data_IF_085233163755
#
_entry.id   IF_085233163755
#
_cell.length_a   1.000
_cell.length_b   1.000
_cell.length_c   1.000
_cell.angle_alpha   90.00
_cell.angle_beta   90.00
_cell.angle_gamma   90.00
#
_symmetry.space_group_name_H-M   'P 1'
#
loop_
_entity.id
_entity.type
_entity.pdbx_description
1 polymer ?
#
# COMPACT_ATOMS: atom_id res chain seq x y z
N UNK A 1 -133.36 -9.32 -6.52
CA UNK A 1 -132.08 -9.97 -5.92
C UNK A 1 -131.27 -10.16 -6.64
N UNK A 2 -131.58 -10.43 -7.95
CA UNK A 2 -130.85 -10.67 -9.15
C UNK A 2 -129.87 -9.94 -10.05
N UNK A 3 -129.77 -8.51 -9.60
CA UNK A 3 -129.13 -7.51 -10.53
C UNK A 3 -128.01 -7.18 -9.76
N UNK A 4 -127.26 -8.00 -8.78
CA UNK A 4 -126.20 -7.77 -7.99
C UNK A 4 -125.15 -8.88 -8.52
N UNK A 5 -125.17 -9.97 -8.49
CA UNK A 5 -124.79 -11.01 -9.26
C UNK A 5 -124.02 -10.79 -10.11
N UNK A 6 -124.32 -10.02 -11.24
CA UNK A 6 -123.34 -10.28 -12.54
C UNK A 6 -121.72 -8.90 -11.91
N UNK A 7 -122.69 -8.06 -11.12
CA UNK A 7 -121.67 -7.34 -10.90
C UNK A 7 -120.79 -7.58 -10.17
N UNK A 8 -120.85 -8.61 -8.96
CA UNK A 8 -120.35 -8.85 -7.83
C UNK A 8 -119.02 -9.83 -9.04
N UNK A 9 -119.43 -10.72 -9.91
CA UNK A 9 -118.72 -11.61 -10.46
C UNK A 9 -117.88 -10.97 -11.44
N UNK A 10 -117.74 -9.88 -11.85
CA UNK A 10 -117.20 -8.45 -12.95
C UNK A 10 -116.16 -7.92 -11.99
N UNK A 11 -116.64 -7.96 -10.81
CA UNK A 11 -115.55 -6.78 -9.47
C UNK A 11 -114.25 -8.05 -9.05
N UNK A 12 -115.13 -8.84 -8.80
CA UNK A 12 -114.15 -10.26 -8.56
C UNK A 12 -113.60 -10.91 -9.53
N UNK A 13 -113.64 -10.54 -10.99
CA UNK A 13 -113.11 -11.57 -11.91
C UNK A 13 -111.76 -10.33 -12.28
N UNK A 14 -112.01 -8.98 -12.03
CA UNK A 14 -111.57 -7.79 -12.76
C UNK A 14 -110.02 -7.67 -11.48
N UNK A 15 -110.66 -8.00 -10.37
CA UNK A 15 -109.76 -8.01 -8.69
C UNK A 15 -108.68 -9.12 -8.89
N UNK A 16 -109.47 -10.37 -9.26
CA UNK A 16 -108.81 -11.40 -9.76
C UNK A 16 -107.18 -11.52 -10.78
N UNK A 17 -107.41 -10.79 -12.09
CA UNK A 17 -107.30 -10.81 -12.97
C UNK A 17 -105.61 -9.75 -12.68
N UNK A 18 -106.23 -8.17 -11.96
CA UNK A 18 -105.19 -7.48 -11.52
C UNK A 18 -104.23 -8.21 -10.46
N UNK A 19 -104.49 -9.00 -9.39
CA UNK A 19 -103.87 -9.47 -8.39
C UNK A 19 -102.97 -10.58 -9.12
N UNK A 20 -103.33 -11.41 -10.30
CA UNK A 20 -102.93 -12.51 -11.08
C UNK A 20 -101.55 -11.82 -11.94
N UNK A 21 -102.01 -10.34 -12.51
CA UNK A 21 -101.19 -9.78 -13.08
C UNK A 21 -99.95 -9.11 -11.91
N UNK A 22 -100.27 -8.70 -11.22
CA UNK A 22 -99.23 -7.99 -9.87
C UNK A 22 -98.17 -9.53 -9.21
N UNK A 23 -99.53 -10.33 -9.19
CA UNK A 23 -98.34 -11.58 -9.00
C UNK A 23 -97.17 -11.78 -10.38
N UNK A 24 -97.77 -11.95 -11.40
CA UNK A 24 -96.70 -11.96 -12.79
C UNK A 24 -95.61 -11.19 -12.55
N UNK A 25 -96.37 -9.67 -12.25
CA UNK A 25 -95.06 -8.80 -12.52
C UNK A 25 -93.66 -9.31 -11.04
N UNK A 26 -94.80 -9.35 -10.14
CA UNK A 26 -93.68 -9.70 -8.57
C UNK A 26 -92.70 -10.76 -9.13
N UNK A 27 -93.17 -12.16 -9.35
CA UNK A 27 -92.26 -13.49 -9.73
C UNK A 27 -91.22 -12.73 -10.67
N UNK A 28 -91.78 -12.22 -11.75
CA UNK A 28 -90.66 -11.77 -13.10
C UNK A 28 -89.81 -11.05 -12.01
N UNK A 29 -89.68 -10.48 -11.40
CA UNK A 29 -88.65 -9.22 -10.60
C UNK A 29 -88.17 -9.85 -9.84
N UNK A 30 -88.27 -10.96 -9.09
CA UNK A 30 -87.59 -11.92 -8.30
C UNK A 30 -87.11 -12.66 -9.04
N UNK A 31 -87.27 -13.28 -10.00
CA UNK A 31 -86.77 -14.66 -10.74
C UNK A 31 -85.17 -13.47 -11.24
N UNK A 32 -85.67 -12.15 -11.92
CA UNK A 32 -84.39 -10.93 -12.33
C UNK A 32 -83.62 -10.96 -11.52
N UNK A 33 -83.93 -10.22 -9.97
CA UNK A 33 -83.03 -10.62 -9.01
C UNK A 33 -82.42 -11.69 -8.47
N UNK A 34 -83.01 -12.89 -8.72
CA UNK A 34 -82.10 -14.26 -8.02
C UNK A 34 -81.18 -14.40 -9.56
N UNK A 35 -81.04 -13.55 -11.07
CA UNK A 35 -79.99 -14.13 -11.76
C UNK A 35 -79.45 -13.26 -11.59
N UNK A 36 -79.20 -11.78 -11.28
CA UNK A 36 -78.02 -11.04 -11.10
C UNK A 36 -77.82 -11.16 -9.83
N UNK A 37 -78.11 -11.65 -8.53
CA UNK A 37 -77.92 -12.42 -7.64
C UNK A 37 -76.48 -13.72 -8.11
N UNK A 38 -76.99 -14.53 -8.83
CA UNK A 38 -76.21 -15.66 -9.28
C UNK A 38 -75.04 -15.66 -9.93
N UNK A 39 -75.31 -14.46 -10.65
CA UNK A 39 -74.43 -14.11 -11.71
C UNK A 39 -73.39 -12.89 -10.96
N UNK A 40 -73.75 -12.70 -9.90
CA UNK A 40 -73.05 -11.54 -8.80
C UNK A 40 -72.15 -12.72 -8.14
N UNK A 41 -72.46 -13.82 -7.75
CA UNK A 41 -72.36 -14.59 -7.12
C UNK A 41 -70.91 -15.56 -7.77
N UNK A 42 -71.07 -15.89 -9.17
CA UNK A 42 -70.34 -16.55 -10.18
C UNK A 42 -69.37 -15.22 -9.98
N UNK A 43 -69.24 -14.41 -10.61
CA UNK A 43 -68.19 -13.32 -10.74
C UNK A 43 -67.61 -13.46 -9.47
N UNK A 44 -68.06 -13.24 -7.63
CA UNK A 44 -67.20 -12.90 -7.01
C UNK A 44 -66.63 -14.24 -6.69
N UNK A 45 -67.47 -15.56 -6.83
CA UNK A 45 -66.56 -16.59 -7.08
C UNK A 45 -64.91 -16.77 -7.84
N UNK A 46 -65.34 -16.73 -8.91
CA UNK A 46 -64.31 -16.01 -9.95
C UNK A 46 -63.05 -15.48 -9.51
N UNK A 47 -63.57 -14.05 -8.96
CA UNK A 47 -62.34 -13.24 -8.54
C UNK A 47 -61.71 -13.36 -7.22
N UNK A 48 -62.38 -14.64 -6.11
CA UNK A 48 -61.89 -15.02 -4.93
C UNK A 48 -60.80 -16.33 -5.51
N UNK A 49 -61.19 -17.01 -6.67
CA UNK A 49 -60.25 -18.19 -7.37
C UNK A 49 -59.30 -17.24 -7.73
N UNK A 50 -59.22 -16.19 -7.89
CA UNK A 50 -57.93 -15.92 -9.09
C UNK A 50 -57.22 -14.93 -7.58
N UNK A 51 -57.48 -14.41 -6.71
CA UNK A 51 -56.93 -13.99 -5.69
C UNK A 51 -56.04 -14.77 -5.10
N UNK A 52 -56.89 -15.88 -4.61
CA UNK A 52 -56.14 -17.32 -4.05
C UNK A 52 -55.31 -17.87 -4.83
N UNK A 53 -54.67 -17.50 -6.20
CA UNK A 53 -54.27 -18.28 -7.28
C UNK A 53 -53.40 -17.47 -7.05
N UNK A 54 -52.92 -16.40 -7.19
CA UNK A 54 -51.90 -14.87 -7.43
C UNK A 54 -51.52 -15.07 -6.18
N UNK A 55 -52.30 -14.93 -4.65
CA UNK A 55 -51.53 -15.48 -3.13
C UNK A 55 -50.78 -16.89 -3.62
N UNK A 56 -51.09 -17.72 -3.97
CA UNK A 56 -50.68 -19.16 -3.85
C UNK A 56 -49.08 -18.88 -4.72
N UNK A 57 -49.10 -18.25 -6.39
CA UNK A 57 -48.13 -18.08 -6.50
C UNK A 57 -47.25 -16.91 -5.78
N UNK A 58 -47.45 -15.77 -5.29
CA UNK A 58 -45.88 -14.76 -4.62
C UNK A 58 -45.76 -15.83 -3.28
N UNK A 59 -46.75 -16.95 -2.65
CA UNK A 59 -46.06 -17.43 -1.64
C UNK A 59 -45.06 -18.44 -1.89
N UNK A 60 -45.10 -19.14 -3.12
CA UNK A 60 -44.43 -20.10 -3.60
C UNK A 60 -42.76 -19.30 -4.41
N UNK A 61 -42.69 -18.15 -4.98
CA UNK A 61 -42.13 -17.40 -5.75
C UNK A 61 -41.16 -16.96 -4.23
N UNK A 62 -41.82 -16.31 -2.88
CA UNK A 62 -41.64 -16.04 -1.63
C UNK A 62 -40.56 -17.17 -0.74
N UNK A 63 -41.22 -18.55 -1.10
CA UNK A 63 -40.58 -19.36 -0.28
C UNK A 63 -39.28 -20.21 -1.42
N UNK A 64 -39.25 -19.81 -2.53
CA UNK A 64 -38.41 -20.73 -3.54
C UNK A 64 -36.93 -19.18 -3.14
N UNK A 65 -37.16 -18.28 -2.88
CA UNK A 65 -36.56 -17.27 -2.17
C UNK A 65 -36.12 -17.74 -1.38
N UNK A 66 -36.31 -18.07 -0.17
CA UNK A 66 -35.86 -17.96 1.69
C UNK A 66 -35.18 -19.35 0.97
N UNK A 67 -35.77 -20.44 0.61
CA UNK A 67 -34.83 -21.45 0.25
C UNK A 67 -33.84 -21.81 -0.44
N UNK A 68 -33.56 -20.61 -1.35
CA UNK A 68 -32.22 -19.97 -1.95
C UNK A 68 -31.28 -19.46 -0.85
N UNK A 69 -31.67 -18.37 -0.47
CA UNK A 69 -31.41 -17.71 0.42
C UNK A 69 -30.07 -18.59 2.03
N UNK A 70 -31.17 -19.92 2.65
CA UNK A 70 -30.63 -20.67 3.18
C UNK A 70 -29.85 -21.71 2.41
N UNK A 71 -29.97 -21.76 1.05
CA UNK A 71 -28.33 -22.55 0.73
C UNK A 71 -27.51 -21.41 0.29
N UNK A 72 -27.73 -20.31 0.28
CA UNK A 72 -25.87 -19.23 0.14
C UNK A 72 -25.68 -18.98 1.77
N UNK A 73 -26.38 -18.96 2.70
CA UNK A 73 -25.83 -19.03 3.75
C UNK A 73 -24.69 -20.27 4.34
N UNK A 74 -25.74 -21.39 4.31
CA UNK A 74 -24.90 -22.60 4.24
C UNK A 74 -23.67 -23.19 3.67
N UNK A 75 -23.23 -22.35 2.88
CA UNK A 75 -22.41 -22.33 1.65
C UNK A 75 -21.30 -21.21 2.54
N UNK A 76 -21.64 -20.09 2.88
CA UNK A 76 -20.82 -18.99 3.34
C UNK A 76 -20.34 -19.64 4.65
N UNK A 77 -21.32 -20.24 5.44
CA UNK A 77 -20.70 -20.85 6.89
C UNK A 77 -19.09 -21.77 7.11
N UNK A 78 -19.83 -22.51 5.78
CA UNK A 78 -18.94 -23.86 5.63
C UNK A 78 -17.23 -22.85 5.21
N UNK A 79 -17.62 -22.41 4.20
CA UNK A 79 -16.52 -21.31 3.97
C UNK A 79 -15.66 -20.66 5.08
N UNK A 80 -16.32 -19.96 5.95
CA UNK A 80 -15.92 -19.07 7.32
C UNK A 80 -14.96 -20.24 7.89
N UNK A 81 -15.75 -21.59 8.14
CA UNK A 81 -15.58 -22.57 9.14
C UNK A 81 -13.80 -22.87 8.92
N UNK A 82 -13.38 -23.05 7.38
CA UNK A 82 -12.27 -23.67 6.72
C UNK A 82 -11.37 -22.45 6.63
N UNK A 83 -12.22 -21.05 6.86
CA UNK A 83 -11.01 -20.02 6.91
C UNK A 83 -10.17 -20.19 8.29
N UNK A 84 -11.27 -20.35 9.21
CA UNK A 84 -10.42 -19.97 10.44
C UNK A 84 -9.99 -21.29 10.85
N UNK A 85 -10.33 -22.31 10.46
CA UNK A 85 -9.80 -23.69 10.77
C UNK A 85 -8.35 -23.35 10.04
N UNK A 86 -8.16 -22.93 8.78
CA UNK A 86 -6.41 -22.70 8.16
C UNK A 86 -6.27 -21.52 8.82
N UNK A 87 -6.25 -20.49 9.82
CA UNK A 87 -5.69 -19.32 10.21
C UNK A 87 -5.21 -19.60 11.31
N UNK A 88 -6.01 -21.15 12.50
CA UNK A 88 -5.64 -21.06 13.62
C UNK A 88 -4.55 -22.27 13.35
N UNK A 89 -4.42 -22.83 12.28
CA UNK A 89 -3.62 -24.02 11.91
C UNK A 89 -2.01 -23.15 11.59
N UNK A 90 -2.30 -22.18 10.74
CA UNK A 90 -1.07 -20.72 10.91
C UNK A 90 -0.40 -20.56 11.69
N UNK A 91 -1.64 -20.05 12.77
CA UNK A 91 -0.94 -19.52 14.11
C UNK A 91 -0.35 -20.72 14.93
N UNK A 92 -0.63 -21.86 15.02
CA UNK A 92 -0.20 -22.40 15.81
C UNK A 92 1.15 -22.77 15.06
N UNK A 93 1.60 -23.14 13.90
CA UNK A 93 2.48 -23.31 13.14
C UNK A 93 3.61 -22.16 13.45
N UNK A 94 3.45 -20.85 13.16
CA UNK A 94 3.74 -19.74 13.62
C UNK A 94 4.63 -19.72 15.27
N UNK A 95 3.82 -20.11 15.88
CA UNK A 95 4.13 -20.12 17.39
C UNK A 95 4.97 -21.28 17.88
N UNK A 96 5.13 -22.29 16.79
CA UNK A 96 6.08 -23.12 17.15
C UNK A 96 7.40 -22.89 16.57
N UNK A 97 7.46 -22.24 15.32
CA UNK A 97 8.62 -21.69 14.65
C UNK A 97 8.90 -20.49 15.47
N UNK A 98 7.92 -19.72 16.18
CA UNK A 98 8.70 -18.50 17.36
C UNK A 98 9.32 -19.39 18.41
N UNK A 99 9.00 -20.91 18.91
CA UNK A 99 9.37 -21.53 20.13
C UNK A 99 10.78 -22.66 19.92
N UNK A 100 11.16 -22.42 18.59
CA UNK A 100 11.77 -22.89 17.94
C UNK A 100 13.39 -22.28 17.64
N UNK A 101 13.06 -20.83 17.51
CA UNK A 101 13.83 -19.76 17.07
C UNK A 101 14.44 -19.41 18.50
N UNK A 102 13.33 -18.98 19.40
CA UNK A 102 13.83 -18.72 20.57
C UNK A 102 14.55 -20.02 21.49
N UNK A 103 14.33 -21.05 21.41
CA UNK A 103 15.50 -22.07 21.75
C UNK A 103 16.80 -22.39 21.42
N UNK A 104 16.62 -22.41 19.99
CA UNK A 104 18.13 -22.06 19.09
C UNK A 104 19.14 -20.53 19.72
N UNK A 105 18.51 -19.68 19.69
CA UNK A 105 18.60 -18.27 20.10
C UNK A 105 19.08 -18.70 21.08
N UNK A 106 18.28 -19.19 22.87
CA UNK A 106 18.89 -19.32 24.12
C UNK A 106 20.37 -20.42 24.17
N UNK A 107 20.21 -21.44 23.21
CA UNK A 107 21.17 -22.63 23.19
C UNK A 107 22.60 -21.84 22.80
N UNK A 108 22.43 -20.94 21.90
CA UNK A 108 23.47 -20.72 21.27
C UNK A 108 24.36 -19.27 22.04
N UNK A 109 22.96 -18.79 22.30
CA UNK A 109 23.78 -17.49 23.42
C UNK A 109 24.09 -17.90 24.42
N UNK A 110 24.35 -19.33 25.05
CA UNK A 110 24.89 -19.76 26.39
C UNK A 110 25.80 -20.14 26.32
N UNK A 111 26.30 -20.79 24.64
CA UNK A 111 28.04 -20.82 24.62
C UNK A 111 28.63 -19.84 24.19
N UNK A 112 28.21 -18.46 23.61
CA UNK A 112 28.94 -17.15 23.10
C UNK A 112 29.58 -17.01 24.84
N UNK A 113 29.03 -16.34 26.03
CA UNK A 113 29.09 -16.52 27.16
C UNK A 113 30.46 -16.66 27.58
N UNK A 114 30.46 -18.20 27.29
CA UNK A 114 31.94 -19.07 27.86
C UNK A 114 33.16 -18.76 27.17
N UNK A 115 32.64 -19.12 25.93
CA UNK A 115 34.02 -19.00 24.62
C UNK A 115 34.42 -17.63 25.21
N UNK A 116 33.56 -16.26 24.94
CA UNK A 116 34.29 -14.79 25.52
C UNK A 116 35.19 -15.23 26.89
N UNK A 117 34.74 -15.90 27.82
CA UNK A 117 35.22 -15.58 29.12
C UNK A 117 36.52 -16.60 29.16
N UNK A 118 36.70 -17.47 28.31
CA UNK A 118 37.89 -18.13 28.02
C UNK A 118 39.25 -17.35 27.34
N UNK A 119 38.36 -16.30 26.82
CA UNK A 119 39.46 -15.38 25.92
C UNK A 119 39.84 -14.24 27.14
N UNK A 120 38.79 -14.25 27.55
CA UNK A 120 39.11 -13.44 29.23
C UNK A 120 40.14 -13.71 30.03
N UNK A 121 40.01 -14.75 30.58
CA UNK A 121 40.98 -15.96 31.49
C UNK A 121 42.37 -16.48 31.15
N UNK A 122 42.46 -16.20 29.36
CA UNK A 122 43.89 -16.02 28.77
C UNK A 122 44.59 -15.00 28.53
N UNK A 123 43.64 -13.82 28.86
CA UNK A 123 44.37 -12.63 28.95
C UNK A 123 44.80 -12.04 30.12
N UNK A 124 43.91 -12.53 31.13
CA UNK A 124 44.59 -11.93 32.84
C UNK A 124 45.48 -13.53 32.92
N UNK A 125 45.55 -14.79 32.62
CA UNK A 125 46.79 -15.39 33.14
C UNK A 125 48.49 -15.12 32.12
N UNK A 126 47.82 -14.04 30.86
CA UNK A 126 49.23 -13.46 30.56
C UNK A 126 49.78 -12.12 31.27
N UNK A 127 48.88 -11.46 32.02
CA UNK A 127 49.14 -10.30 32.19
C UNK A 127 49.97 -10.91 33.83
N UNK A 128 49.22 -11.74 34.47
CA UNK A 128 49.79 -13.14 35.86
C UNK A 128 51.17 -13.05 35.55
N UNK A 129 51.54 -14.14 34.69
CA UNK A 129 53.14 -14.06 34.11
C UNK A 129 54.15 -12.85 33.90
N UNK A 130 53.31 -11.77 33.80
CA UNK A 130 53.94 -10.24 33.37
C UNK A 130 54.05 -9.73 34.89
N UNK A 131 53.26 -10.00 35.07
CA UNK A 131 53.85 -9.64 36.59
C UNK A 131 54.80 -10.84 37.65
N UNK A 132 54.35 -11.78 37.37
CA UNK A 132 55.49 -12.29 38.28
C UNK A 132 56.80 -12.30 37.46
N UNK A 133 57.16 -11.71 36.29
CA UNK A 133 58.42 -11.96 35.68
C UNK A 133 59.23 -10.51 35.96
N UNK A 134 58.22 -9.58 36.44
CA UNK A 134 58.67 -8.67 36.73
C UNK A 134 59.05 -8.36 38.15
N UNK A 135 58.62 -9.12 39.45
CA UNK A 135 58.68 -9.70 40.65
C UNK A 135 59.55 -10.40 40.57
N UNK A 136 60.45 -11.49 39.87
CA UNK A 136 61.19 -12.08 39.76
C UNK A 136 62.34 -11.56 39.38
N UNK A 137 62.77 -10.37 39.32
CA UNK A 137 63.74 -9.93 38.49
C UNK A 137 65.15 -9.17 39.76
N UNK A 138 66.28 -9.07 39.31
CA UNK A 138 67.25 -8.63 40.52
C UNK A 138 66.80 -7.80 41.03
N UNK A 139 66.18 -6.56 40.55
CA UNK A 139 65.58 -5.87 41.11
C UNK A 139 64.00 -5.30 40.88
N UNK A 140 63.35 -5.75 41.90
CA UNK A 140 61.52 -6.18 41.62
C UNK A 140 61.27 -4.75 41.19
N UNK A 141 60.21 -4.27 40.48
CA UNK A 141 59.44 -3.50 39.88
C UNK A 141 57.95 -3.13 40.29
N UNK A 142 57.93 -2.75 41.73
CA UNK A 142 56.51 -3.24 42.55
C UNK A 142 55.48 -2.57 41.28
N UNK A 143 56.01 -1.22 41.29
CA UNK A 143 55.27 -0.06 40.80
C UNK A 143 54.19 -0.59 39.33
N UNK A 144 55.54 -1.11 38.54
CA UNK A 144 55.84 -1.69 37.09
C UNK A 144 54.13 -2.75 37.14
N UNK A 145 54.46 -3.35 38.26
CA UNK A 145 53.58 -4.25 38.32
C UNK A 145 51.92 -4.48 38.71
N UNK A 146 52.38 -2.98 39.56
CA UNK A 146 50.56 -2.66 39.85
C UNK A 146 49.53 -2.16 38.64
N UNK A 147 50.54 -1.12 37.63
CA UNK A 147 50.66 -0.92 36.46
C UNK A 147 49.99 -1.77 35.04
N UNK A 148 50.68 -2.96 35.00
CA UNK A 148 50.44 -4.18 34.75
C UNK A 148 49.02 -5.03 35.23
N UNK A 149 48.91 -4.91 36.11
CA UNK A 149 47.78 -5.31 36.70
C UNK A 149 46.22 -5.00 36.45
N UNK A 150 46.66 -3.64 36.37
CA UNK A 150 45.67 -2.48 35.87
C UNK A 150 45.04 -2.82 34.72
N UNK A 151 46.36 -2.45 33.24
CA UNK A 151 46.18 -2.71 32.26
C UNK A 151 45.26 -3.99 31.87
N UNK A 152 46.01 -4.95 32.08
CA UNK A 152 45.40 -6.39 31.93
C UNK A 152 43.74 -6.61 32.60
N UNK A 153 43.71 -5.65 33.15
CA UNK A 153 42.24 -6.18 34.09
C UNK A 153 41.50 -5.22 32.87
N UNK A 154 41.65 -4.37 32.58
CA UNK A 154 41.16 -3.23 31.56
C UNK A 154 41.18 -4.00 30.33
N UNK A 155 41.91 -4.73 29.42
CA UNK A 155 42.52 -5.63 28.49
C UNK A 155 41.13 -6.36 28.94
N UNK A 156 41.45 -7.70 29.49
CA UNK A 156 40.63 -8.70 29.30
C UNK A 156 38.38 -8.49 30.05
N UNK A 157 38.45 -7.18 30.39
CA UNK A 157 37.10 -6.62 30.26
C UNK A 157 37.03 -6.54 28.84
N UNK A 158 37.64 -5.62 28.16
CA UNK A 158 37.63 -4.80 26.83
C UNK A 158 37.17 -6.27 26.15
N UNK A 159 37.97 -7.47 26.05
CA UNK A 159 37.90 -8.35 25.41
C UNK A 159 37.00 -9.27 25.16
N UNK A 160 36.47 -9.26 26.57
CA UNK A 160 35.09 -9.80 27.11
C UNK A 160 34.08 -9.41 26.49
N UNK A 161 34.16 -8.10 26.43
CA UNK A 161 33.01 -7.22 26.03
C UNK A 161 32.67 -7.34 24.90
N UNK A 162 33.99 -7.03 23.82
CA UNK A 162 34.25 -7.15 22.47
C UNK A 162 33.65 -8.77 21.41
N UNK A 163 34.43 -10.02 22.37
CA UNK A 163 33.84 -11.11 21.76
C UNK A 163 32.54 -11.55 22.13
N UNK A 164 32.23 -10.81 22.89
CA UNK A 164 30.86 -11.31 23.51
C UNK A 164 29.89 -9.83 22.22
N UNK A 165 30.15 -8.83 22.06
CA UNK A 165 29.63 -8.17 20.80
C UNK A 165 29.84 -8.80 19.72
N UNK A 166 30.73 -9.12 19.26
CA UNK A 166 31.16 -9.92 17.66
C UNK A 166 30.56 -10.63 17.55
N UNK A 167 30.53 -12.05 18.34
CA UNK A 167 30.09 -13.34 18.26
C UNK A 167 27.90 -12.82 18.06
N UNK A 168 27.71 -12.14 19.10
CA UNK A 168 25.86 -11.44 18.94
C UNK A 168 26.03 -10.98 17.37
N UNK A 169 27.25 -10.37 16.78
CA UNK A 169 26.84 -9.54 15.38
C UNK A 169 26.69 -10.71 14.43
N UNK A 170 28.33 -11.75 14.71
CA UNK A 170 28.30 -12.51 13.47
C UNK A 170 27.02 -13.06 13.17
N UNK A 171 26.21 -14.03 14.51
CA UNK A 171 24.80 -14.60 14.56
C UNK A 171 23.89 -13.70 13.90
N UNK A 172 23.88 -12.43 13.76
CA UNK A 172 22.38 -11.67 13.74
C UNK A 172 22.70 -11.56 11.83
N UNK A 173 24.68 -11.50 11.49
CA UNK A 173 24.69 -10.87 10.02
C UNK A 173 24.21 -12.07 9.72
N UNK A 174 24.21 -13.66 10.01
CA UNK A 174 24.11 -14.83 10.04
C UNK A 174 22.57 -15.45 9.60
N UNK A 175 21.92 -14.78 10.54
CA UNK A 175 20.66 -15.25 10.41
C UNK A 175 19.46 -14.50 10.11
N UNK A 176 19.70 -12.55 9.80
CA UNK A 176 19.71 -11.85 9.30
C UNK A 176 20.50 -11.02 8.06
N UNK A 177 20.80 -11.73 7.44
CA UNK A 177 21.45 -11.25 6.41
C UNK A 177 21.44 -9.80 5.46
N UNK A 178 19.78 -9.53 5.40
CA UNK A 178 19.15 -7.86 5.49
C UNK A 178 19.68 -7.02 6.21
N UNK A 179 20.19 -7.19 7.67
CA UNK A 179 21.22 -6.16 8.44
C UNK A 179 22.14 -6.14 7.99
N UNK A 180 23.08 -6.48 7.11
CA UNK A 180 24.17 -6.18 6.24
C UNK A 180 23.93 -5.07 5.42
N UNK A 181 22.61 -5.54 5.01
CA UNK A 181 22.15 -3.98 3.46
C UNK A 181 22.17 -2.47 4.21
N UNK A 182 21.75 -2.91 5.65
CA UNK A 182 21.33 -1.74 6.18
C UNK A 182 22.78 -1.23 6.92
N UNK A 183 23.61 -1.14 7.03
CA UNK A 183 25.31 -1.12 7.81
C UNK A 183 25.76 0.24 7.68
N UNK A 184 26.38 0.85 7.86
CA UNK A 184 26.78 2.26 8.21
C UNK A 184 26.05 3.36 7.99
N UNK A 185 25.93 4.69 7.29
CA UNK A 185 25.08 5.51 7.26
C UNK A 185 23.97 5.17 6.82
N UNK A 186 23.13 4.15 6.68
CA UNK A 186 21.91 3.37 6.24
C UNK A 186 21.24 3.27 7.45
N UNK A 187 22.50 3.11 8.85
CA UNK A 187 21.61 2.80 10.06
C UNK A 187 21.06 3.78 10.50
N UNK A 188 21.56 5.15 10.61
CA UNK A 188 21.12 6.19 11.25
C UNK A 188 20.28 7.02 10.81
N UNK A 189 19.96 6.70 9.16
CA UNK A 189 18.95 7.08 8.61
C UNK A 189 17.37 6.03 8.94
N UNK A 190 17.40 4.72 8.96
CA UNK A 190 16.56 3.64 9.07
C UNK A 190 16.17 4.07 10.72
N UNK A 191 17.08 4.77 11.88
CA UNK A 191 16.60 5.20 13.13
C UNK A 191 15.99 6.30 13.10
N UNK A 192 16.03 7.66 12.20
CA UNK A 192 15.94 8.76 11.81
C UNK A 192 14.10 8.22 11.01
N UNK A 193 14.02 7.44 10.28
CA UNK A 193 12.81 7.03 9.37
C UNK A 193 12.31 6.33 10.07
N UNK A 194 12.45 5.27 11.68
CA UNK A 194 11.67 4.97 12.87
C UNK A 194 11.39 5.66 13.73
N UNK A 195 12.48 6.31 13.90
CA UNK A 195 11.55 8.19 14.37
C UNK A 195 10.08 8.97 13.88
N UNK A 196 10.81 9.23 12.50
CA UNK A 196 9.83 9.67 11.91
C UNK A 196 8.19 9.27 11.88
N UNK A 197 8.52 7.89 11.74
CA UNK A 197 6.97 6.85 11.66
C UNK A 197 6.54 6.81 13.12
N UNK A 198 7.60 6.71 14.53
CA UNK A 198 7.17 6.37 15.80
C UNK A 198 6.61 7.82 16.47
N UNK A 199 7.12 9.11 16.15
CA UNK A 199 6.59 10.01 16.75
C UNK A 199 6.89 10.99 15.02
N UNK A 200 5.92 11.06 14.48
CA UNK A 200 6.41 12.61 13.85
C UNK A 200 6.21 13.64 14.38
N UNK A 201 7.20 14.06 14.33
CA UNK A 201 7.59 15.54 14.41
C UNK A 201 6.15 16.44 14.51
N UNK A 202 5.67 17.12 16.20
CA UNK A 202 4.99 18.29 15.80
C UNK A 202 5.43 19.21 14.53
N UNK A 203 6.13 19.02 13.75
CA UNK A 203 6.12 20.21 12.77
C UNK A 203 4.73 20.05 12.07
N UNK A 204 4.61 21.93 12.42
CA UNK A 204 3.23 21.61 12.19
C UNK A 204 3.05 21.99 10.31
N UNK A 205 1.91 21.53 9.99
CA UNK A 205 1.71 20.66 8.73
C UNK A 205 1.68 21.87 7.48
N UNK A 206 2.28 23.50 7.90
CA UNK A 206 2.54 24.60 7.35
C UNK A 206 3.69 25.39 7.74
N UNK A 207 4.56 24.70 8.19
CA UNK A 207 6.13 24.61 8.14
C UNK A 207 6.17 25.09 7.02
N UNK A 208 6.79 25.86 6.13
CA UNK A 208 7.64 26.00 4.80
C UNK A 208 9.09 25.46 4.79
N UNK A 209 9.53 24.60 4.05
CA UNK A 209 10.29 23.36 4.11
C UNK A 209 11.46 24.23 3.34
N UNK A 210 11.31 25.85 2.57
CA UNK A 210 12.59 26.65 2.51
C UNK A 210 13.00 26.93 4.22
N UNK A 211 11.68 27.44 4.76
CA UNK A 211 12.63 27.72 6.33
C UNK A 211 13.92 27.04 6.99
N UNK A 212 13.91 25.37 6.85
CA UNK A 212 14.81 24.73 7.34
C UNK A 212 16.22 24.78 6.56
N UNK A 213 16.16 25.60 5.43
CA UNK A 213 17.68 25.79 4.18
C UNK A 213 18.00 27.12 4.68
N UNK A 214 17.44 28.29 5.13
CA UNK A 214 17.68 29.67 5.26
C UNK A 214 17.77 30.09 6.94
N UNK A 215 18.57 31.02 7.17
CA UNK A 215 18.39 31.65 8.27
C UNK A 215 17.41 32.70 8.89
N UNK A 216 16.89 32.86 9.45
CA UNK A 216 15.73 33.86 9.65
C UNK A 216 16.08 35.23 9.23
N UNK A 217 17.32 36.07 9.02
CA UNK A 217 17.39 37.12 8.39
C UNK A 217 17.31 36.68 7.50
N UNK A 218 18.03 35.91 6.13
CA UNK A 218 18.01 35.86 4.69
C UNK A 218 16.69 35.09 4.58
N UNK A 219 15.61 34.56 5.01
CA UNK A 219 14.48 34.19 4.79
C UNK A 219 13.22 35.62 5.52
N UNK A 220 14.36 36.83 5.41
CA UNK A 220 13.16 38.06 5.81
C UNK A 220 13.68 39.13 4.42
N UNK A 221 14.90 38.68 4.34
CA UNK A 221 15.57 39.92 3.51
C UNK A 221 15.33 39.48 2.18
N UNK A 222 15.25 38.64 1.41
CA UNK A 222 15.40 38.00 -0.24
C UNK A 222 13.55 38.37 -0.34
N UNK A 223 13.37 38.31 -1.66
CA UNK A 223 12.31 38.39 -2.42
C UNK A 223 12.08 36.50 -2.41
N UNK A 224 10.37 36.54 -2.75
CA UNK A 224 10.03 34.70 -2.38
C UNK A 224 10.98 33.60 -3.93
N UNK A 225 10.98 34.82 -5.03
CA UNK A 225 11.76 33.82 -6.05
C UNK A 225 13.43 33.39 -5.58
N UNK A 226 14.14 34.70 -5.06
CA UNK A 226 15.60 34.80 -4.09
C UNK A 226 15.25 33.67 -3.62
N UNK A 227 14.51 33.58 -2.34
CA UNK A 227 14.90 32.73 -1.13
C UNK A 227 14.46 30.92 -1.65
N UNK A 228 13.44 30.88 -2.94
CA UNK A 228 13.68 29.61 -2.93
C UNK A 228 14.52 29.07 -3.90
N UNK A 229 15.18 29.83 -4.41
CA UNK A 229 16.28 29.69 -5.60
C UNK A 229 17.54 29.42 -4.60
N UNK A 230 18.19 30.37 -3.78
CA UNK A 230 18.88 29.93 -2.57
C UNK A 230 18.50 28.63 -1.74
N UNK A 231 17.08 28.51 -1.29
CA UNK A 231 16.89 27.00 -0.76
C UNK A 231 17.51 25.90 -1.54
N UNK A 232 17.15 26.08 -3.15
CA UNK A 232 17.29 24.55 -4.13
C UNK A 232 18.60 24.51 -4.35
N UNK A 233 19.29 26.11 -4.53
CA UNK A 233 20.79 25.80 -4.34
C UNK A 233 21.23 24.96 -3.28
N UNK A 234 21.14 25.61 -2.40
CA UNK A 234 21.45 25.08 -0.84
C UNK A 234 21.41 23.23 -0.60
N UNK A 235 20.38 23.09 -0.97
CA UNK A 235 19.02 21.72 -1.28
C UNK A 235 20.70 20.49 -2.28
N UNK A 236 21.04 21.02 -3.54
CA UNK A 236 21.60 20.99 -4.84
C UNK A 236 23.14 20.85 -3.57
N UNK A 237 23.64 21.43 -2.72
CA UNK A 237 24.92 21.04 -2.29
C UNK A 237 24.87 20.49 -1.41
N UNK A 238 23.92 20.50 -0.48
CA UNK A 238 24.38 19.42 0.36
C UNK A 238 24.76 18.05 0.34
N UNK A 239 25.25 17.75 1.30
CA UNK A 239 25.69 16.33 1.04
C UNK A 239 24.23 15.49 1.01
N UNK A 240 24.25 14.52 0.96
CA UNK A 240 23.40 13.61 0.86
C UNK A 240 23.77 12.30 0.98
N UNK A 241 22.12 11.61 1.46
CA UNK A 241 22.68 10.03 2.10
C UNK A 241 22.63 9.05 0.37
N UNK A 242 23.28 7.97 0.81
CA UNK A 242 22.87 7.18 -0.42
C UNK A 242 21.14 7.08 -0.93
N UNK A 243 20.06 6.93 0.21
CA UNK A 243 19.04 6.79 -0.03
C UNK A 243 18.58 8.29 -0.71
N UNK A 244 18.75 9.51 -0.20
CA UNK A 244 18.39 10.79 -0.85
C UNK A 244 18.76 10.37 -2.72
N UNK A 245 20.03 9.98 -2.94
CA UNK A 245 20.65 9.98 -3.99
C UNK A 245 19.91 8.90 -4.83
N UNK A 246 19.68 7.55 -4.56
CA UNK A 246 18.79 6.66 -5.15
C UNK A 246 17.19 7.15 -4.97
N UNK A 247 16.50 8.30 -4.65
CA UNK A 247 15.47 8.42 -5.17
C UNK A 247 15.53 9.74 -6.09
N UNK A 248 16.73 10.44 -5.92
CA UNK A 248 17.15 11.63 -7.19
C UNK A 248 17.74 11.03 -8.08
N UNK A 249 17.78 9.71 -8.37
CA UNK A 249 18.39 8.42 -9.25
C UNK A 249 17.17 8.33 -10.13
N UNK A 250 16.36 7.91 -9.20
CA UNK A 250 14.48 7.42 -9.56
C UNK A 250 13.88 8.43 -10.56
N UNK A 251 14.46 10.26 -9.96
CA UNK A 251 13.39 11.08 -10.17
C UNK A 251 14.05 11.55 -11.70
N UNK A 252 15.44 11.37 -11.96
CA UNK A 252 16.10 11.27 -12.87
C UNK A 252 15.48 10.50 -13.97
N UNK A 253 15.55 8.97 -14.00
CA UNK A 253 15.24 8.45 -14.65
C UNK A 253 13.86 8.35 -14.80
N UNK A 254 12.91 8.86 -14.26
CA UNK A 254 11.21 9.49 -14.64
C UNK A 254 11.38 10.61 -15.40
N UNK A 255 12.28 11.60 -15.31
CA UNK A 255 12.54 12.63 -16.28
C UNK A 255 12.48 12.12 -17.46
N UNK A 256 13.33 11.29 -17.59
CA UNK A 256 13.89 10.87 -19.19
C UNK A 256 12.78 10.57 -19.82
N UNK A 257 12.21 9.33 -19.01
CA UNK A 257 10.93 9.18 -19.90
C UNK A 257 9.47 10.00 -19.95
N UNK A 258 9.47 10.93 -19.26
CA UNK A 258 9.00 11.79 -19.64
C UNK A 258 8.88 12.49 -20.38
N UNK A 259 10.45 13.20 -21.12
CA UNK A 259 10.81 13.76 -21.80
C UNK A 259 10.53 12.80 -23.35
N UNK A 260 10.85 11.40 -23.14
CA UNK A 260 10.07 10.77 -24.20
C UNK A 260 8.86 10.41 -24.69
N UNK A 261 8.00 11.29 -23.82
CA UNK A 261 6.43 11.18 -23.71
C UNK A 261 5.79 10.14 -23.20
N UNK A 262 6.70 9.61 -22.30
CA UNK A 262 5.65 8.45 -21.10
C UNK A 262 4.88 9.02 -19.97
N UNK A 263 4.13 8.46 -19.98
CA UNK A 263 3.67 8.77 -18.72
C UNK A 263 3.97 8.35 -17.27
N UNK A 264 4.58 8.67 -16.11
CA UNK A 264 5.57 8.09 -15.41
C UNK A 264 5.04 8.20 -13.71
N UNK A 265 4.76 7.30 -13.00
CA UNK A 265 4.19 7.11 -11.81
C UNK A 265 5.61 6.82 -11.15
N UNK A 266 5.78 7.87 -10.14
CA UNK A 266 7.25 7.91 -9.21
C UNK A 266 6.74 7.00 -7.74
N UNK A 267 6.57 5.62 -8.01
CA UNK A 267 6.06 4.52 -6.70
C UNK A 267 6.92 4.76 -5.86
N UNK A 268 8.16 4.72 -5.49
CA UNK A 268 9.15 4.73 -5.13
C UNK A 268 9.48 5.76 -4.21
N UNK A 269 9.56 6.32 -4.88
CA UNK A 269 9.35 8.33 -3.76
C UNK A 269 8.39 8.33 -3.47
N UNK A 270 7.07 7.60 -3.91
CA UNK A 270 5.80 7.99 -3.07
C UNK A 270 5.46 6.70 -1.70
N UNK A 271 6.06 5.98 -1.98
CA UNK A 271 5.87 4.58 -1.33
C UNK A 271 6.94 4.10 -0.40
N UNK A 272 8.12 4.76 -0.55
CA UNK A 272 9.08 3.95 0.02
C UNK A 272 9.60 2.63 0.35
N UNK A 273 9.57 1.80 1.32
CA UNK A 273 10.32 0.48 1.99
C UNK A 273 8.74 0.09 1.00
N UNK A 274 7.82 0.37 1.17
CA UNK A 274 6.52 -0.40 0.41
C UNK A 274 6.29 -0.69 -0.77
N UNK A 275 7.67 0.30 -1.73
CA UNK A 275 7.39 -0.26 -2.86
C UNK A 275 7.73 -1.50 -3.59
N UNK A 276 8.10 -2.52 -2.72
CA UNK A 276 8.69 -3.95 -3.13
C UNK A 276 9.85 -3.74 -3.98
N UNK A 277 10.56 -3.00 -4.38
CA UNK A 277 11.11 -2.57 -5.73
C UNK A 277 10.82 -2.34 -6.86
N UNK A 278 9.51 -1.41 -6.50
CA UNK A 278 9.29 -1.08 -8.08
C UNK A 278 8.93 0.70 -7.85
N UNK A 279 10.50 1.13 -8.52
CA UNK A 279 10.51 2.78 -8.54
C UNK A 279 9.65 3.47 -9.24
N UNK A 280 9.23 3.28 -10.62
CA UNK A 280 8.68 3.74 -11.44
C UNK A 280 7.55 2.90 -12.25
N UNK A 281 6.36 3.17 -12.51
CA UNK A 281 5.32 2.50 -13.19
C UNK A 281 5.53 3.47 -14.62
N UNK A 282 5.86 3.39 -15.72
CA UNK A 282 6.03 3.98 -17.34
C UNK A 282 4.80 3.61 -17.86
N UNK A 283 3.89 4.36 -18.23
CA UNK A 283 3.17 4.12 -19.76
C UNK A 283 2.75 4.33 -20.63
N UNK A 284 2.56 4.40 -21.48
CA UNK A 284 2.92 4.55 -23.11
C UNK A 284 2.40 3.42 -23.83
N UNK A 285 1.02 4.28 -24.58
CA UNK A 285 0.36 3.62 -25.96
C UNK A 285 0.14 2.04 -25.54
N UNK A 286 -0.54 2.01 -24.71
CA UNK A 286 -1.38 0.59 -23.85
C UNK A 286 -0.16 -0.16 -23.27
N UNK A 287 1.12 -0.16 -23.58
CA UNK A 287 2.07 -0.97 -22.69
C UNK A 287 2.05 0.17 -21.29
N UNK A 288 2.79 -0.93 -20.49
CA UNK A 288 3.66 -0.75 -18.70
C UNK A 288 4.78 -1.27 -18.91
N UNK A 289 5.58 -0.40 -18.23
CA UNK A 289 6.82 -0.84 -17.46
C UNK A 289 6.98 -0.71 -16.63
N UNK A 290 7.65 -1.77 -15.89
CA UNK A 290 7.94 -1.42 -14.33
C UNK A 290 9.01 -1.47 -14.18
N UNK A 291 9.74 -0.57 -13.75
CA UNK A 291 11.03 0.06 -13.54
C UNK A 291 11.49 0.34 -12.38
N UNK A 292 12.85 -0.96 -12.11
CA UNK A 292 13.69 -0.69 -10.90
C UNK A 292 15.03 0.03 -11.02
N UNK A 293 15.16 1.29 -10.54
CA UNK A 293 16.57 1.89 -10.62
C UNK A 293 17.32 1.33 -9.82
N UNK A 294 18.56 1.22 -9.58
CA UNK A 294 19.68 0.87 -8.94
C UNK A 294 21.31 1.77 -9.10
N UNK A 295 20.95 3.24 -8.31
CA UNK A 295 22.39 3.88 -8.16
C UNK A 295 23.28 3.75 -7.33
N UNK A 296 24.55 2.78 -8.32
CA UNK A 296 25.53 2.21 -7.21
C UNK A 296 26.95 2.84 -7.74
N UNK A 297 27.96 2.33 -6.95
CA UNK A 297 29.10 2.95 -7.09
C UNK A 297 30.03 1.82 -8.65
N UNK A 298 30.57 2.74 -9.42
CA UNK A 298 30.50 2.04 -10.52
C UNK A 298 31.23 0.75 -10.31
N UNK A 299 32.21 0.66 -9.25
CA UNK A 299 33.31 -0.61 -9.09
C UNK A 299 32.04 -1.78 -8.69
N UNK A 300 30.71 -1.89 -7.94
CA UNK A 300 30.29 -2.47 -7.38
C UNK A 300 29.46 -3.32 -8.98
N UNK A 301 29.12 -4.35 -8.35
CA UNK A 301 28.30 -5.27 -9.63
C UNK A 301 26.87 -5.82 -9.12
N UNK A 302 26.10 -5.83 -9.61
CA UNK A 302 24.94 -6.43 -9.67
C UNK A 302 24.84 -7.23 -9.75
N UNK A 303 24.28 -8.26 -8.98
CA UNK A 303 23.87 -9.44 -8.41
C UNK A 303 22.46 -10.18 -9.08
N UNK A 304 22.40 -11.49 -9.31
CA UNK A 304 20.81 -12.06 -9.76
C UNK A 304 19.89 -11.58 -8.57
N UNK A 305 19.93 -11.31 -7.55
CA UNK A 305 18.95 -11.19 -6.16
C UNK A 305 17.98 -10.06 -7.01
N UNK A 306 18.89 -9.22 -7.47
CA UNK A 306 18.08 -7.83 -7.49
C UNK A 306 16.89 -8.17 -9.02
N UNK A 307 17.33 -9.02 -10.51
CA UNK A 307 16.77 -9.21 -11.32
C UNK A 307 15.59 -10.46 -10.97
N UNK A 308 15.96 -11.15 -10.11
CA UNK A 308 14.70 -11.93 -9.44
C UNK A 308 13.44 -11.44 -8.55
N UNK A 309 14.12 -10.18 -7.69
CA UNK A 309 12.77 -9.48 -7.26
C UNK A 309 12.46 -8.57 -7.89
N UNK A 310 13.01 -8.11 -8.70
CA UNK A 310 11.85 -7.04 -9.72
C UNK A 310 11.11 -8.13 -10.45
N UNK A 311 11.45 -9.27 -11.26
CA UNK A 311 10.81 -10.26 -11.71
C UNK A 311 9.94 -10.88 -10.85
N UNK A 312 9.87 -10.97 -9.52
CA UNK A 312 9.07 -11.14 -8.73
C UNK A 312 7.55 -10.24 -8.09
N UNK A 313 8.26 -9.08 -7.99
CA UNK A 313 7.25 -7.75 -7.87
C UNK A 313 6.32 -7.84 -9.30
N UNK A 314 7.19 -7.40 -10.24
CA UNK A 314 6.00 -7.25 -11.60
C UNK A 314 4.70 -8.67 -12.02
N UNK A 315 5.62 -10.30 -11.94
CA UNK A 315 4.23 -11.21 -11.61
C UNK A 315 3.44 -10.64 -10.57
N UNK A 316 3.97 -10.42 -9.07
CA UNK A 316 2.54 -10.08 -8.37
C UNK A 316 1.61 -8.70 -8.50
N UNK A 317 2.55 -7.59 -9.51
CA UNK A 317 1.58 -6.44 -10.13
C UNK A 317 0.67 -7.15 -11.06
N UNK A 318 0.76 -7.62 -11.75
CA UNK A 318 0.30 -8.82 -13.40
C UNK A 318 -1.15 -9.26 -12.78
N UNK A 319 -0.93 -10.13 -11.25
CA UNK A 319 -1.48 -10.93 -10.61
C UNK A 319 -2.93 -10.24 -10.15
N UNK A 320 -2.33 -8.95 -9.28
CA UNK A 320 -3.41 -7.90 -8.86
C UNK A 320 -4.11 -7.20 -9.54
N UNK A 321 -3.34 -6.78 -11.15
CA UNK A 321 -4.16 -5.97 -12.24
C UNK A 321 -5.17 -7.24 -12.82
N UNK A 322 -4.76 -8.01 -12.98
CA UNK A 322 -5.80 -8.91 -13.95
C UNK A 322 -7.36 -9.48 -13.36
N UNK A 323 -6.64 -9.61 -11.69
CA UNK A 323 -7.54 -10.33 -11.06
C UNK A 323 -8.16 -8.73 -10.14
N UNK A 324 -9.46 -8.94 -10.90
CA UNK A 324 -10.98 -8.22 -9.84
C UNK A 324 -10.79 -7.83 -8.55
N UNK A 325 -9.82 -8.07 -7.60
CA UNK A 325 -9.39 -8.80 -6.17
C UNK A 325 -9.08 -10.53 -5.97
N UNK A 326 -9.42 -11.19 -6.97
CA UNK A 326 -9.31 -12.62 -6.82
C UNK A 326 -8.07 -13.32 -7.34
N UNK A 327 -6.89 -13.42 -6.58
CA UNK A 327 -5.95 -14.15 -6.54
C UNK A 327 -5.61 -15.10 -7.70
N UNK A 328 -5.42 -14.98 -8.95
CA UNK A 328 -5.32 -16.06 -10.13
C UNK A 328 -4.16 -16.75 -9.92
N UNK A 329 -3.93 -18.10 -10.41
CA UNK A 329 -2.82 -18.63 -9.89
C UNK A 329 -1.81 -18.20 -10.77
N UNK A 330 -0.42 -18.60 -10.63
CA UNK A 330 0.58 -17.94 -11.52
C UNK A 330 0.78 -17.50 -12.87
N UNK A 331 0.61 -19.12 -13.18
CA UNK A 331 0.79 -19.43 -14.52
C UNK A 331 -0.20 -19.46 -15.41
N UNK A 332 -1.27 -19.04 -15.37
CA UNK A 332 -2.48 -18.94 -16.06
C UNK A 332 -1.97 -17.16 -16.22
N UNK A 333 -1.79 -16.34 -15.17
CA UNK A 333 -1.37 -15.18 -15.16
C UNK A 333 -0.52 -14.73 -16.85
N UNK A 334 0.47 -15.75 -16.76
CA UNK A 334 1.94 -15.68 -17.55
C UNK A 334 1.27 -15.62 -19.42
N UNK A 335 0.33 -16.12 -19.21
CA UNK A 335 -0.43 -16.29 -21.08
C UNK A 335 -1.46 -14.78 -21.22
N UNK A 336 -1.66 -13.90 -20.35
CA UNK A 336 -1.70 -12.40 -20.49
C UNK A 336 -0.75 -11.58 -20.23
N UNK A 337 0.53 -12.04 -20.58
CA UNK A 337 1.57 -11.25 -20.54
C UNK A 337 2.00 -9.92 -21.35
N UNK A 338 0.83 -9.38 -22.33
CA UNK A 338 0.58 -8.88 -23.77
C UNK A 338 1.46 -7.35 -23.32
N UNK A 339 1.27 -6.76 -22.29
CA UNK A 339 1.37 -5.52 -21.97
C UNK A 339 1.95 -4.89 -21.08
N UNK A 340 2.90 -5.76 -19.90
CA UNK A 340 3.68 -5.08 -18.86
C UNK A 340 5.42 -6.24 -19.13
N UNK A 341 6.00 -4.96 -18.58
CA UNK A 341 7.30 -5.48 -19.39
C UNK A 341 8.55 -5.18 -17.94
N UNK A 342 9.23 -5.61 -17.25
CA UNK A 342 10.29 -5.17 -16.65
C UNK A 342 11.43 -4.53 -16.85
N UNK A 343 11.96 -3.48 -16.04
CA UNK A 343 13.11 -3.15 -16.92
C UNK A 343 14.10 -2.56 -15.52
N UNK A 344 15.24 -2.71 -15.55
CA UNK A 344 16.33 -2.70 -14.91
C UNK A 344 16.86 -1.69 -14.98
N UNK A 345 17.25 -0.80 -14.61
CA UNK A 345 18.15 0.47 -15.02
C UNK A 345 19.21 0.75 -13.60
N UNK A 346 20.76 0.45 -14.31
CA UNK A 346 21.48 1.07 -13.37
C UNK A 346 22.55 1.54 -13.48
N UNK A 347 23.82 2.22 -12.85
CA UNK A 347 24.14 3.35 -13.09
C UNK A 347 25.81 2.69 -13.26
N UNK A 348 25.74 1.15 -12.79
CA UNK A 348 26.64 0.29 -13.09
C UNK A 348 26.41 -0.88 -13.86
N UNK A 349 27.07 -1.97 -13.79
CA UNK A 349 27.21 -3.14 -14.49
C UNK A 349 26.35 -4.27 -13.74
N UNK A 350 25.66 -5.39 -14.53
CA UNK A 350 25.34 -6.62 -13.48
C UNK A 350 26.56 -7.37 -14.01
N UNK A 351 26.63 -9.05 -13.23
CA UNK A 351 26.95 -9.79 -13.33
C UNK A 351 26.66 -10.91 -14.73
N UNK A 352 27.67 -11.54 -15.50
CA UNK A 352 27.51 -12.17 -16.41
C UNK A 352 25.96 -13.28 -15.97
N UNK A 353 26.05 -13.94 -14.87
CA UNK A 353 24.97 -14.85 -14.48
C UNK A 353 23.57 -13.88 -14.30
N UNK A 354 23.99 -12.67 -13.94
CA UNK A 354 22.25 -12.09 -13.53
C UNK A 354 22.10 -11.58 -15.03
N UNK A 355 22.67 -11.38 -16.03
CA UNK A 355 22.88 -10.92 -17.53
C UNK A 355 21.93 -12.09 -18.05
N UNK A 356 22.32 -13.15 -18.05
CA UNK A 356 21.39 -14.81 -18.14
C UNK A 356 20.21 -14.45 -17.85
N UNK A 357 20.06 -14.49 -16.33
CA UNK A 357 18.36 -14.54 -15.97
C UNK A 357 17.72 -13.29 -16.57
N UNK A 358 18.97 -12.06 -16.55
CA UNK A 358 17.35 -11.40 -17.49
C UNK A 358 17.08 -11.54 -18.52
N UNK A 359 17.87 -12.44 -19.08
CA UNK A 359 17.28 -12.57 -20.31
C UNK A 359 16.72 -13.48 -20.62
N UNK A 360 16.65 -14.67 -19.91
CA UNK A 360 15.64 -15.49 -19.31
C UNK A 360 14.55 -15.39 -19.25
N UNK A 361 14.71 -14.38 -18.25
CA UNK A 361 12.73 -13.69 -17.48
C UNK A 361 12.66 -12.79 -18.08
N UNK A 362 13.00 -11.96 -19.24
CA UNK A 362 12.24 -10.88 -20.30
C UNK A 362 12.87 -9.65 -19.39
N UNK A 363 13.54 -9.54 -18.70
CA UNK A 363 13.75 -8.44 -18.35
C UNK A 363 14.73 -7.11 -19.13
N UNK A 364 14.12 -6.20 -19.57
CA UNK A 364 14.89 -5.40 -19.95
C UNK A 364 16.15 -4.46 -19.02
N UNK A 365 17.27 -4.60 -19.56
CA UNK A 365 18.24 -3.87 -18.65
C UNK A 365 19.25 -2.70 -19.65
N UNK A 366 19.36 -1.64 -18.85
CA UNK A 366 20.24 -0.79 -18.99
C UNK A 366 21.32 -0.55 -17.90
N UNK A 367 22.49 -0.49 -18.56
CA UNK A 367 23.69 -0.65 -17.35
C UNK A 367 24.05 0.68 -17.43
N UNK A 368 24.57 1.05 -16.75
CA UNK A 368 25.99 2.57 -16.99
C UNK A 368 25.20 3.58 -17.35
N UNK A 369 24.14 3.50 -16.76
CA UNK A 369 22.98 4.77 -17.24
C UNK A 369 23.73 6.18 -16.01
N UNK A 370 24.21 7.06 -16.66
CA UNK A 370 24.90 8.25 -15.93
C UNK A 370 23.62 9.02 -15.16
N UNK A 371 24.33 9.03 -13.81
CA UNK A 371 22.92 10.33 -13.14
C UNK A 371 23.73 11.53 -13.89
N UNK A 372 22.85 12.33 -14.48
CA UNK A 372 22.88 13.53 -15.34
C UNK A 372 22.39 15.08 -14.45
N UNK A 373 22.87 16.17 -14.26
CA UNK A 373 22.31 17.38 -14.07
C UNK A 373 20.56 17.78 -14.98
N UNK A 374 19.64 18.08 -14.76
CA UNK A 374 18.46 18.39 -14.87
C UNK A 374 17.94 19.23 -14.54
N UNK A 375 16.47 20.01 -15.41
CA UNK A 375 15.37 20.91 -14.63
C UNK A 375 15.10 19.92 -13.57
N UNK A 376 14.88 20.57 -12.55
CA UNK A 376 14.55 19.92 -11.00
C UNK A 376 12.76 20.76 -10.68
N UNK A 377 12.65 21.58 -11.20
CA UNK A 377 11.57 22.32 -10.66
C UNK A 377 10.34 21.90 -11.77
N UNK A 378 9.12 21.42 -11.08
CA UNK A 378 8.06 20.81 -11.61
C UNK A 378 7.00 22.02 -11.85
N UNK A 379 6.91 22.69 -12.77
CA UNK A 379 5.57 23.82 -13.15
C UNK A 379 4.25 23.09 -13.98
N UNK A 380 3.10 22.54 -12.84
CA UNK A 380 2.38 22.25 -13.77
C UNK A 380 1.07 23.02 -13.01
N UNK A 381 -0.21 23.07 -13.83
CA UNK A 381 -0.68 23.64 -14.39
C UNK A 381 -2.16 22.97 -13.32
N UNK A 382 -3.50 23.88 -12.01
CA UNK A 382 -4.26 22.46 -11.78
C UNK A 382 -5.21 22.30 -12.42
N UNK A 383 -5.47 21.25 -12.65
CA UNK A 383 -6.84 20.98 -13.21
C UNK A 383 -7.76 21.49 -12.94
N UNK A 384 -8.13 21.61 -10.84
CA UNK A 384 -9.11 21.86 -10.70
C UNK A 384 -9.42 23.27 -10.80
N UNK A 385 -8.52 23.89 -10.60
CA UNK A 385 -8.70 25.21 -10.88
C UNK A 385 -7.87 26.65 -11.90
N UNK A 386 -7.12 25.91 -12.43
CA UNK A 386 -6.30 26.19 -13.57
C UNK A 386 -5.22 27.27 -13.19
N UNK A 387 -4.80 27.36 -11.64
CA UNK A 387 -3.82 27.69 -10.92
C UNK A 387 -2.38 27.30 -11.38
N UNK A 388 -1.57 28.08 -12.34
CA UNK A 388 0.13 27.61 -12.52
C UNK A 388 0.51 27.52 -11.27
N UNK A 389 1.39 26.36 -10.56
CA UNK A 389 2.01 26.20 -9.44
C UNK A 389 3.35 25.64 -10.23
N UNK A 390 4.58 26.01 -9.21
CA UNK A 390 5.95 24.86 -9.41
C UNK A 390 5.77 24.51 -8.27
N UNK A 391 6.66 23.40 -8.10
CA UNK A 391 7.49 22.67 -7.10
C UNK A 391 8.56 22.54 -6.67
N UNK A 392 9.04 22.35 -5.83
CA UNK A 392 10.61 22.79 -5.47
C UNK A 392 10.55 20.73 -5.06
N UNK A 393 12.05 20.24 -5.37
CA UNK A 393 12.26 19.01 -5.06
C UNK A 393 11.88 18.37 -3.10
N UNK A 394 11.70 19.16 -2.97
CA UNK A 394 11.47 19.23 -1.15
C UNK A 394 9.90 19.42 -0.90
N UNK A 395 9.49 20.06 -1.84
CA UNK A 395 7.64 19.98 -1.38
C UNK A 395 6.99 18.65 -1.24
N UNK A 396 6.25 18.86 -0.51
CA UNK A 396 5.05 18.06 -0.27
C UNK A 396 4.41 16.82 -1.43
N UNK A 397 4.01 17.54 -2.79
CA UNK A 397 3.31 17.43 -3.94
C UNK A 397 4.38 16.87 -4.96
N UNK A 398 5.17 17.33 -4.72
CA UNK A 398 6.79 16.81 -5.80
C UNK A 398 6.52 15.75 -6.09
N UNK A 399 6.44 14.84 -5.89
CA UNK A 399 6.72 13.05 -6.76
C UNK A 399 5.09 12.93 -7.27
N UNK A 400 4.24 13.30 -6.58
CA UNK A 400 2.66 13.25 -7.18
C UNK A 400 2.25 13.87 -8.23
N UNK A 401 2.98 15.30 -8.51
CA UNK A 401 2.98 16.21 -9.60
C UNK A 401 3.97 15.32 -10.99
N UNK A 402 2.98 15.12 -11.76
CA UNK A 402 3.50 14.29 -13.12
C UNK A 402 3.50 15.78 -14.04
N UNK A 403 4.13 15.98 -14.83
CA UNK A 403 4.40 17.15 -15.77
C UNK A 403 3.72 16.81 -17.11
N UNK A 404 2.85 17.57 -17.90
CA UNK A 404 2.40 17.25 -18.96
C UNK A 404 2.83 18.30 -19.91
N UNK A 405 3.44 17.94 -20.64
CA UNK A 405 4.06 19.31 -21.63
C UNK A 405 3.09 19.90 -22.31
N UNK A 406 1.75 18.77 -23.10
CA UNK A 406 1.01 19.18 -23.62
C UNK A 406 -0.57 20.27 -23.36
N UNK A 407 -0.33 20.63 -22.28
CA UNK A 407 -0.86 21.49 -21.55
C UNK A 407 -0.07 22.84 -21.11
N UNK A 408 1.17 22.75 -21.42
CA UNK A 408 2.21 23.92 -20.82
C UNK A 408 2.56 23.78 -19.63
N UNK A 409 2.88 22.40 -18.79
CA UNK A 409 3.26 21.99 -17.96
C UNK A 409 5.05 22.37 -18.94
N UNK A 410 5.68 22.37 -17.94
CA UNK A 410 7.16 21.90 -18.13
C UNK A 410 8.25 22.10 -16.67
N UNK A 411 9.52 21.32 -17.05
CA UNK A 411 10.30 21.62 -16.20
C UNK A 411 11.47 22.87 -16.10
N UNK A 412 11.59 23.40 -14.99
CA UNK A 412 12.26 24.50 -14.70
C UNK A 412 13.80 24.34 -14.02
N UNK A 413 14.73 25.43 -14.83
CA UNK A 413 15.77 25.16 -14.13
C UNK A 413 16.52 25.90 -12.63
N UNK A 414 15.55 27.01 -12.93
CA UNK A 414 15.48 27.96 -12.19
C UNK A 414 14.03 28.59 -11.43
N UNK A 415 13.90 29.00 -10.06
CA UNK A 415 12.28 29.72 -9.87
C UNK A 415 11.93 31.02 -10.72
N UNK A 416 13.51 31.73 -10.61
CA UNK A 416 12.93 32.80 -11.84
C UNK A 416 12.31 32.51 -13.36
N UNK A 417 13.07 31.13 -13.87
CA UNK A 417 12.46 30.95 -15.37
C UNK A 417 10.92 30.59 -15.16
N UNK A 418 10.56 29.39 -13.83
CA UNK A 418 9.05 29.40 -13.10
C UNK A 418 8.60 30.49 -13.53
N UNK A 419 8.47 31.61 -12.74
CA UNK A 419 8.22 32.95 -12.60
C UNK A 419 8.08 33.83 -13.43
N UNK A 420 8.92 33.84 -14.05
CA UNK A 420 8.51 34.85 -15.74
C UNK A 420 7.62 33.59 -16.56
N UNK A 421 7.52 32.73 -16.24
CA UNK A 421 6.44 31.98 -17.50
C UNK A 421 4.67 32.11 -16.95
N UNK A 422 5.12 32.57 -15.24
CA UNK A 422 3.59 33.10 -14.77
C UNK A 422 3.46 32.00 -13.49
N UNK A 423 3.98 31.05 -13.07
CA UNK A 423 3.85 29.90 -12.23
C UNK A 423 4.20 30.70 -11.03
N UNK A 424 3.91 30.22 -9.59
CA UNK A 424 3.89 31.03 -8.28
C UNK A 424 4.53 29.45 -7.65
N UNK A 425 4.68 29.45 -6.34
CA UNK A 425 5.19 28.24 -5.89
C UNK A 425 3.99 27.75 -5.34
N UNK A 426 4.19 26.42 -5.45
CA UNK A 426 3.07 25.67 -4.96
C UNK A 426 2.43 25.94 -3.17
N UNK A 427 3.75 26.02 -2.34
CA UNK A 427 3.72 26.27 -0.68
C UNK A 427 2.61 27.58 -0.65
N UNK A 428 1.78 27.95 -0.35
CA UNK A 428 1.02 29.20 -0.05
C UNK A 428 1.73 29.57 1.02
N UNK A 429 3.28 31.03 1.34
CA UNK A 429 3.56 31.41 2.44
C UNK A 429 2.00 31.96 3.55
N UNK A 430 1.65 31.49 4.50
CA UNK A 430 0.79 32.11 5.31
C UNK A 430 1.61 32.96 6.11
N UNK A 431 1.62 34.08 6.39
CA UNK A 431 1.76 35.26 7.42
C UNK A 431 0.73 34.75 8.36
N UNK A 432 2.04 34.68 9.50
CA UNK A 432 1.46 34.06 11.04
C UNK A 432 0.46 35.40 11.46
N UNK A 433 -0.82 34.86 11.55
CA UNK A 433 -1.82 36.01 12.50
C UNK A 433 -1.40 36.31 13.32
N UNK A 434 -0.30 36.93 13.69
CA UNK A 434 -0.49 37.52 15.18
C UNK A 434 -1.60 37.48 15.91
N UNK A 435 -2.25 36.44 16.63
CA UNK A 435 -3.24 36.90 17.60
C UNK A 435 -2.54 38.09 19.01
#
# INVERSE_FOLDING_TARGET
MEEIAPIIIIIGGITLAVLWSMNGAKRAKIDDLEKRNEYQRKTSQKEIERLNSAQNEHNRKTQEKHIKRIRELKVETKRLADINHKTTANLTKLSERQRGLLAIIEEKNSHFPWLATAFSDYQDYLGKMDAALLLSKKRPAPKAVEKIKEATRRASNAEKRFRSLKYRIDFYEKYFPWIMDVTGDSLEEFLNAQEAIVSPPLESQNDDPVRNMLSQQEYAAFSTAERNQLALDRWKSKRKSNWEIGRMYERYIGYLYEEQGNRVEYFGAIKGLDDLGRDLIVRKSGETMIVQCKYWAKEKTIHEKHIFQLFGTVVEHIARTNSNGESLPLFETFTQLSDIRPVFVTSTVLSERAKEFAALLKVEVRESVPFGDYPIIKCNISKRNGERVYHLPFDQQYDRTVIEPEEGEFYAWTTDEAEKQGFRRAHRWRPERGD
#
